data_IF_687277162252
#
_entry.id   IF_687277162252
#
_cell.length_a   1.000
_cell.length_b   1.000
_cell.length_c   1.000
_cell.angle_alpha   90.00
_cell.angle_beta   90.00
_cell.angle_gamma   90.00
#
_symmetry.space_group_name_H-M   'P 1'
#
loop_
_entity.id
_entity.type
_entity.pdbx_description
1 polymer ?
#
# COMPACT_ATOMS: atom_id res chain seq x y z
N UNK A 1 -12.50 7.31 -23.80
CA UNK A 1 -12.88 7.38 -22.87
C UNK A 1 -14.30 6.54 -22.95
N UNK A 2 -15.01 6.15 -24.01
CA UNK A 2 -16.40 5.11 -23.85
C UNK A 2 -15.92 3.81 -23.72
N UNK A 3 -14.68 3.39 -24.20
CA UNK A 3 -13.27 1.53 -24.32
C UNK A 3 -13.37 1.59 -22.85
N UNK A 4 -12.35 2.23 -22.62
CA UNK A 4 -11.88 2.63 -20.52
C UNK A 4 -13.29 2.69 -20.02
N UNK A 5 -14.28 3.35 -20.00
CA UNK A 5 -15.43 3.00 -18.69
C UNK A 5 -16.29 1.39 -19.10
N UNK A 6 -16.34 1.18 -20.39
CA UNK A 6 -16.38 -0.15 -20.64
C UNK A 6 -15.00 -1.15 -19.73
N UNK A 7 -13.93 -1.06 -20.17
CA UNK A 7 -13.33 -1.86 -19.37
C UNK A 7 -14.02 -2.17 -17.88
N UNK A 8 -13.80 -1.28 -17.52
CA UNK A 8 -14.38 -1.21 -16.04
C UNK A 8 -15.50 -1.74 -15.64
N UNK A 9 -16.38 -1.67 -16.67
CA UNK A 9 -17.78 -2.17 -16.09
C UNK A 9 -17.84 -3.63 -16.27
N UNK A 10 -17.23 -4.12 -17.00
CA UNK A 10 -17.15 -5.36 -17.85
C UNK A 10 -16.20 -6.29 -16.43
N UNK A 11 -15.04 -5.63 -15.88
CA UNK A 11 -13.92 -5.74 -14.65
C UNK A 11 -14.98 -5.83 -13.46
N UNK A 12 -15.88 -4.85 -13.25
CA UNK A 12 -16.87 -5.02 -12.27
C UNK A 12 -17.62 -6.23 -12.15
N UNK A 13 -18.15 -6.98 -13.63
CA UNK A 13 -19.39 -7.77 -13.78
C UNK A 13 -18.57 -9.58 -13.57
N UNK A 14 -16.84 -9.20 -13.18
CA UNK A 14 -16.40 -10.61 -13.46
C UNK A 14 -16.13 -11.31 -14.69
N UNK A 15 -15.99 -10.38 -15.72
CA UNK A 15 -15.93 -10.95 -16.68
C UNK A 15 -13.90 -10.00 -17.29
N UNK A 16 -13.08 -10.41 -17.24
CA UNK A 16 -12.05 -10.25 -16.94
C UNK A 16 -11.23 -10.44 -18.42
N UNK A 17 -11.60 -11.41 -19.09
CA UNK A 17 -10.74 -11.48 -20.20
C UNK A 17 -11.69 -10.33 -21.65
N UNK A 18 -12.61 -10.08 -21.10
CA UNK A 18 -13.04 -9.04 -22.03
C UNK A 18 -12.91 -7.48 -21.82
N UNK A 19 -12.80 -7.44 -20.45
CA UNK A 19 -12.26 -6.22 -20.02
C UNK A 19 -10.79 -5.36 -20.46
N UNK A 20 -9.72 -6.52 -20.69
CA UNK A 20 -8.22 -6.94 -20.92
C UNK A 20 -8.66 -6.87 -22.57
N UNK A 21 -9.73 -6.72 -22.94
CA UNK A 21 -9.71 -6.48 -25.09
C UNK A 21 -10.45 -5.15 -24.94
N UNK A 22 -11.57 -4.73 -24.26
CA UNK A 22 -11.47 -3.44 -23.92
C UNK A 22 -10.76 -2.16 -23.73
N UNK A 23 -9.59 -2.66 -23.01
CA UNK A 23 -8.80 -1.72 -22.48
C UNK A 23 -7.57 -1.62 -23.89
N UNK A 24 -7.24 -2.98 -24.01
CA UNK A 24 -6.06 -2.97 -25.52
C UNK A 24 -6.70 -2.60 -26.46
N UNK A 25 -8.30 -2.06 -26.86
CA UNK A 25 -8.32 -1.41 -28.11
C UNK A 25 -8.67 0.15 -27.72
N UNK A 26 -8.84 0.39 -25.89
CA UNK A 26 -8.61 1.66 -25.75
C UNK A 26 -7.12 2.51 -25.76
N UNK A 27 -6.53 1.68 -25.63
CA UNK A 27 -4.73 1.62 -25.70
C UNK A 27 -4.44 2.00 -27.30
N UNK A 28 -5.03 1.48 -28.25
CA UNK A 28 -5.09 1.03 -29.72
C UNK A 28 -5.47 2.86 -30.36
N UNK A 29 -6.66 3.01 -29.58
CA UNK A 29 -7.10 4.20 -30.15
C UNK A 29 -6.47 5.29 -29.56
N UNK A 30 -6.04 5.26 -28.47
CA UNK A 30 -5.33 6.41 -27.42
C UNK A 30 -4.38 6.50 -28.58
N UNK A 31 -3.25 5.75 -28.49
CA UNK A 31 -1.94 5.92 -29.39
C UNK A 31 -1.80 6.09 -30.59
N UNK A 32 -3.34 6.13 -31.28
CA UNK A 32 -3.40 6.76 -32.38
C UNK A 32 -3.74 8.24 -32.66
N UNK A 33 -4.35 8.71 -31.53
CA UNK A 33 -4.89 9.96 -30.94
C UNK A 33 -3.58 10.65 -30.66
N UNK A 34 -2.24 10.40 -30.17
CA UNK A 34 -1.52 11.09 -29.44
C UNK A 34 -1.88 11.05 -28.24
N UNK A 35 -3.06 10.36 -27.37
CA UNK A 35 -3.18 10.76 -26.02
C UNK A 35 -2.52 9.90 -25.02
N UNK A 36 -1.12 10.44 -24.67
CA UNK A 36 -0.36 10.09 -23.83
C UNK A 36 -0.52 9.73 -22.37
N UNK A 37 -1.44 10.95 -21.74
CA UNK A 37 -1.83 11.08 -20.49
C UNK A 37 -3.33 9.78 -20.52
N UNK A 38 -4.07 9.51 -21.29
CA UNK A 38 -4.99 9.07 -21.36
C UNK A 38 -4.26 7.40 -21.43
N UNK A 39 -2.80 7.09 -22.34
CA UNK A 39 -2.59 5.78 -22.44
C UNK A 39 -2.31 5.90 -20.89
N UNK A 40 -1.57 6.20 -20.38
CA UNK A 40 -0.73 5.72 -19.07
C UNK A 40 -2.12 5.34 -17.92
N UNK A 41 -2.73 6.14 -18.13
CA UNK A 41 -4.44 5.93 -17.25
C UNK A 41 -4.95 4.53 -17.12
N UNK A 42 -5.30 4.20 -18.64
CA UNK A 42 -5.37 2.93 -19.03
C UNK A 42 -4.86 1.61 -18.77
N UNK A 43 -3.01 1.83 -19.12
CA UNK A 43 -2.44 0.56 -18.87
C UNK A 43 -2.24 0.49 -17.27
N UNK A 44 -2.70 1.83 -16.49
CA UNK A 44 -2.58 1.19 -15.10
C UNK A 44 -3.88 0.28 -14.85
N UNK A 45 -4.97 0.91 -15.36
CA UNK A 45 -6.63 0.19 -15.45
C UNK A 45 -6.23 -1.29 -15.93
N UNK A 46 -5.21 -1.38 -16.93
CA UNK A 46 -5.37 -2.83 -17.10
C UNK A 46 -4.26 -3.55 -16.72
N UNK A 47 -3.58 -2.94 -15.95
CA UNK A 47 -2.01 -4.16 -15.29
C UNK A 47 -3.21 -4.44 -14.24
N UNK A 48 -3.85 -3.49 -13.13
CA UNK A 48 -4.55 -4.11 -12.03
C UNK A 48 -5.50 -5.31 -12.82
N UNK A 49 -6.42 -5.11 -13.99
CA UNK A 49 -7.61 -6.87 -13.85
C UNK A 49 -6.18 -7.89 -14.52
N UNK A 50 -5.28 -7.12 -14.88
CA UNK A 50 -4.46 -8.55 -15.23
C UNK A 50 -3.82 -9.25 -14.09
N UNK A 51 -3.68 -8.41 -12.58
CA UNK A 51 -3.22 -8.73 -11.26
C UNK A 51 -3.99 -9.90 -10.82
N UNK A 52 -5.50 -8.92 -10.76
CA UNK A 52 -7.07 -9.98 -10.35
C UNK A 52 -6.95 -10.94 -11.52
N UNK A 53 -6.54 -11.31 -12.77
CA UNK A 53 -6.59 -12.63 -13.31
C UNK A 53 -5.69 -13.35 -13.51
N UNK A 54 -4.73 -13.19 -12.33
CA UNK A 54 -3.84 -13.99 -12.29
C UNK A 54 -2.55 -13.79 -13.24
N UNK A 55 -2.56 -12.94 -14.18
CA UNK A 55 -1.61 -12.58 -15.26
C UNK A 55 -0.55 -11.80 -15.20
N UNK A 56 -0.10 -12.55 -13.79
CA UNK A 56 1.19 -11.68 -13.45
C UNK A 56 2.30 -11.21 -14.45
N UNK A 57 2.78 -11.81 -14.87
CA UNK A 57 4.10 -11.09 -15.94
C UNK A 57 3.65 -10.43 -17.02
N UNK A 58 2.15 -10.36 -17.35
CA UNK A 58 1.73 -9.62 -18.08
C UNK A 58 1.40 -8.11 -17.29
N UNK A 59 0.92 -8.31 -16.53
CA UNK A 59 0.72 -7.20 -15.44
C UNK A 59 1.98 -6.21 -14.96
N UNK A 60 2.62 -6.89 -14.87
CA UNK A 60 4.25 -6.19 -14.64
C UNK A 60 4.86 -5.83 -15.49
N UNK A 61 4.60 -6.20 -16.78
CA UNK A 61 5.39 -4.91 -18.43
C UNK A 61 3.65 -3.94 -17.87
N UNK A 62 2.57 -4.23 -18.52
CA UNK A 62 1.87 -2.69 -18.68
C UNK A 62 1.85 -1.81 -17.36
N UNK A 63 2.09 -2.11 -16.22
CA UNK A 63 2.68 -1.40 -15.27
C UNK A 63 3.92 -0.77 -15.35
N UNK A 64 4.62 -1.48 -15.97
CA UNK A 64 6.04 -0.40 -16.02
C UNK A 64 5.70 0.40 -17.15
N UNK A 65 5.19 -0.02 -18.28
CA UNK A 65 4.72 1.02 -19.54
C UNK A 65 4.09 1.82 -19.10
N UNK A 66 2.82 1.74 -18.24
CA UNK A 66 2.39 2.74 -17.65
C UNK A 66 3.47 3.95 -16.90
N UNK A 67 4.16 3.50 -15.83
CA UNK A 67 4.84 3.97 -15.36
C UNK A 67 5.71 4.89 -16.28
N UNK A 68 6.19 4.47 -17.41
CA UNK A 68 7.20 5.11 -18.30
C UNK A 68 6.32 6.25 -19.04
N UNK A 69 5.23 6.09 -19.47
CA UNK A 69 4.22 6.39 -20.04
C UNK A 69 3.99 8.27 -18.86
N UNK A 70 3.64 7.89 -17.34
CA UNK A 70 3.54 8.86 -16.44
C UNK A 70 4.71 9.68 -16.67
N UNK A 71 6.04 9.22 -16.16
CA UNK A 71 7.09 9.77 -16.39
C UNK A 71 7.20 11.12 -17.60
N UNK A 72 6.98 10.48 -19.07
CA UNK A 72 7.43 10.95 -20.09
C UNK A 72 6.26 12.47 -19.97
N UNK A 73 5.18 12.41 -19.37
CA UNK A 73 4.23 13.29 -19.59
C UNK A 73 4.66 14.18 -18.08
N UNK A 74 5.13 13.72 -17.23
CA UNK A 74 5.19 14.27 -15.73
C UNK A 74 4.13 14.24 -14.98
N UNK A 75 3.32 13.32 -15.12
CA UNK A 75 2.21 12.76 -14.13
C UNK A 75 2.87 12.03 -13.17
N UNK A 76 3.11 12.88 -12.19
CA UNK A 76 3.81 11.89 -11.04
C UNK A 76 2.65 11.29 -10.31
N UNK A 77 1.32 11.64 -10.23
CA UNK A 77 0.32 11.05 -9.27
C UNK A 77 0.11 9.55 -10.08
N UNK A 78 0.04 9.48 -11.29
CA UNK A 78 -0.45 8.61 -12.29
C UNK A 78 1.13 7.64 -11.85
N UNK A 79 2.35 8.23 -11.73
CA UNK A 79 3.46 7.34 -11.49
C UNK A 79 3.14 6.65 -10.63
N UNK A 80 3.28 7.42 -9.28
CA UNK A 80 2.45 6.87 -7.92
C UNK A 80 1.85 5.57 -7.78
N UNK A 81 0.37 5.82 -8.43
CA UNK A 81 0.18 5.04 -8.18
C UNK A 81 0.23 3.61 -9.38
N UNK A 82 0.93 4.02 -10.51
CA UNK A 82 1.53 2.60 -11.02
C UNK A 82 2.68 1.80 -10.69
N UNK A 83 3.71 2.48 -9.71
CA UNK A 83 4.32 2.09 -8.69
C UNK A 83 3.69 1.67 -7.84
N UNK A 84 2.81 1.55 -6.98
CA UNK A 84 1.90 1.20 -6.17
C UNK A 84 1.19 -0.03 -6.57
N UNK A 85 0.60 -0.23 -7.33
CA UNK A 85 0.35 -1.49 -8.19
C UNK A 85 1.12 -2.35 -8.35
N UNK A 86 2.82 -2.08 -8.89
CA UNK A 86 3.58 -2.99 -8.81
C UNK A 86 4.51 -3.84 -7.84
N UNK A 87 4.65 -2.56 -6.92
CA UNK A 87 4.73 -3.01 -5.50
C UNK A 87 3.79 -4.06 -4.69
N UNK A 88 2.53 -3.79 -5.20
CA UNK A 88 1.71 -4.80 -4.52
C UNK A 88 1.94 -6.16 -5.45
N UNK A 89 2.14 -6.33 -6.29
CA UNK A 89 2.29 -7.55 -7.33
C UNK A 89 3.31 -8.19 -6.65
N UNK A 90 4.82 -7.52 -6.50
CA UNK A 90 5.73 -7.90 -6.19
C UNK A 90 5.87 -8.37 -5.17
N UNK A 91 5.21 -7.71 -3.67
CA UNK A 91 5.01 -8.22 -3.01
C UNK A 91 4.27 -9.59 -2.81
N UNK A 92 2.99 -9.89 -3.41
CA UNK A 92 2.26 -10.95 -3.81
C UNK A 92 3.11 -12.16 -4.29
N UNK A 93 3.92 -11.71 -4.83
CA UNK A 93 4.77 -12.96 -5.79
C UNK A 93 6.40 -13.10 -4.57
N UNK A 94 6.46 -12.34 -3.50
CA UNK A 94 7.11 -12.24 -2.28
C UNK A 94 8.44 -12.17 -2.41
N UNK A 95 8.66 -11.52 -3.31
CA UNK A 95 9.77 -10.35 -3.87
C UNK A 95 9.89 -9.23 -3.26
N UNK A 96 10.21 -9.44 -1.86
CA UNK A 96 10.21 -8.27 -1.04
C UNK A 96 10.99 -7.06 -1.02
N UNK A 97 11.96 -7.10 -1.01
CA UNK A 97 13.06 -6.32 -1.69
C UNK A 97 12.95 -5.00 -2.85
N UNK A 98 12.29 -6.14 -3.94
CA UNK A 98 11.77 -5.07 -5.07
C UNK A 98 10.12 -4.07 -4.57
N UNK A 99 9.80 -4.80 -3.80
CA UNK A 99 8.17 -4.50 -3.05
C UNK A 99 8.92 -2.66 -2.91
N UNK A 100 9.67 -2.93 -1.72
CA UNK A 100 10.06 -2.25 -0.88
C UNK A 100 10.52 -0.76 -2.10
N UNK A 101 11.39 -0.74 -3.04
CA UNK A 101 11.67 0.30 -3.92
C UNK A 101 10.73 0.60 -4.45
N UNK A 102 9.47 0.08 -5.44
CA UNK A 102 8.54 0.42 -5.57
C UNK A 102 7.70 1.58 -4.90
N UNK A 103 7.70 0.77 -3.52
CA UNK A 103 6.94 1.33 -2.43
C UNK A 103 7.21 2.67 -1.42
N UNK A 104 8.72 2.52 -1.78
CA UNK A 104 9.38 4.11 -1.26
C UNK A 104 8.97 5.28 -2.52
N UNK A 105 9.53 4.25 -3.71
CA UNK A 105 9.18 5.87 -4.73
C UNK A 105 7.90 5.94 -4.64
N UNK A 106 6.98 5.30 -4.78
CA UNK A 106 5.64 5.99 -5.05
C UNK A 106 4.91 6.61 -3.65
N UNK A 107 5.57 6.44 -2.32
CA UNK A 107 5.40 7.11 -1.00
C UNK A 107 6.04 8.33 -1.09
N UNK A 108 7.00 8.48 -1.90
CA UNK A 108 7.92 10.10 -2.03
C UNK A 108 6.93 11.17 -2.85
N UNK A 109 6.91 10.06 -4.21
CA UNK A 109 5.65 11.05 -5.42
C UNK A 109 4.60 11.57 -4.48
N UNK A 110 3.53 10.47 -3.51
CA UNK A 110 2.18 10.63 -2.91
C UNK A 110 2.81 12.45 -2.31
N UNK A 111 3.76 12.35 -0.92
CA UNK A 111 3.93 13.29 -1.02
C UNK A 111 4.50 15.11 -1.48
N UNK A 112 5.46 14.71 -2.67
CA UNK A 112 5.60 15.32 -3.55
C UNK A 112 4.45 16.20 -4.08
N UNK A 113 3.38 15.41 -4.39
CA UNK A 113 1.74 15.79 -4.90
C UNK A 113 1.10 16.26 -3.64
N UNK A 114 1.14 15.69 -2.66
CA UNK A 114 0.22 16.38 -1.51
C UNK A 114 -0.80 15.43 -1.75
N UNK A 115 -0.93 14.20 -2.35
CA UNK A 115 -2.12 13.19 -2.09
C UNK A 115 -1.52 12.44 -0.57
N UNK A 116 -1.58 12.81 0.99
CA UNK A 116 -1.94 12.59 1.86
C UNK A 116 -2.43 10.91 2.12
N UNK A 117 -3.73 11.10 1.51
CA UNK A 117 -4.27 9.37 1.71
C UNK A 117 -3.53 8.20 0.99
N UNK A 118 -2.82 8.57 -0.49
CA UNK A 118 -3.00 7.75 -0.91
C UNK A 118 -0.74 7.62 0.21
N UNK A 119 -0.83 8.20 0.21
CA UNK A 119 1.02 8.50 1.28
C UNK A 119 0.56 7.36 2.16
N UNK A 120 -0.24 7.85 3.40
CA UNK A 120 -0.41 6.90 4.33
C UNK A 120 -0.37 5.51 3.71
N UNK A 121 -1.63 5.00 2.78
CA UNK A 121 -1.64 3.61 2.31
C UNK A 121 -0.33 2.92 2.27
N UNK A 122 -0.04 3.74 0.86
CA UNK A 122 1.55 3.40 0.49
C UNK A 122 2.78 2.75 1.84
N UNK A 123 2.78 4.13 2.82
CA UNK A 123 3.76 3.91 3.90
C UNK A 123 3.61 3.00 4.57
N UNK A 124 2.06 2.15 4.52
CA UNK A 124 1.38 1.17 5.31
C UNK A 124 2.13 -0.62 4.34
N UNK A 125 2.16 -0.22 3.23
CA UNK A 125 2.57 -1.41 2.35
C UNK A 125 4.00 -1.28 2.34
N UNK A 126 4.35 -0.57 2.39
CA UNK A 126 5.99 -0.67 2.50
C UNK A 126 6.83 -0.93 4.15
N UNK A 127 6.00 -0.67 5.36
CA UNK A 127 6.11 -1.07 6.34
C UNK A 127 5.97 -2.72 6.72
N UNK A 128 4.88 -3.18 5.80
CA UNK A 128 4.44 -4.78 5.50
C UNK A 128 6.01 -5.09 4.77
N UNK A 129 6.31 -4.59 3.82
CA UNK A 129 7.52 -5.20 3.08
C UNK A 129 8.55 -4.74 3.59
N UNK A 130 8.91 -3.82 4.35
CA UNK A 130 9.86 -3.68 5.15
C UNK A 130 9.99 -4.74 6.50
N UNK A 131 9.02 -4.85 7.20
CA UNK A 131 9.36 -5.92 8.08
C UNK A 131 9.07 -7.68 7.50
N UNK A 132 8.71 -8.19 6.35
CA UNK A 132 9.17 -8.94 5.52
C UNK A 132 10.50 -9.16 5.13
N UNK A 133 11.24 -8.53 5.10
CA UNK A 133 12.56 -8.28 4.63
C UNK A 133 13.43 -7.90 5.84
N UNK A 134 12.99 -8.11 7.21
CA UNK A 134 14.03 -8.19 8.15
C UNK A 134 14.21 -6.58 8.69
N UNK A 135 13.66 -5.46 7.90
CA UNK A 135 14.16 -4.35 8.34
C UNK A 135 13.38 -3.49 9.15
N UNK A 136 13.33 -4.01 10.42
CA UNK A 136 12.46 -4.08 11.70
C UNK A 136 12.86 -2.04 11.60
N UNK A 137 13.70 -1.53 11.83
CA UNK A 137 14.32 0.00 12.02
C UNK A 137 13.25 0.84 11.01
N UNK A 138 13.43 0.44 9.51
CA UNK A 138 13.32 0.77 8.61
C UNK A 138 11.37 0.62 8.69
N UNK A 139 10.79 -0.62 9.24
CA UNK A 139 9.71 -0.27 9.10
C UNK A 139 9.05 0.48 10.30
N UNK A 140 9.59 0.34 11.35
CA UNK A 140 9.46 2.11 12.47
C UNK A 140 9.30 2.87 12.22
N UNK A 141 10.13 3.47 11.11
CA UNK A 141 10.22 5.10 10.81
C UNK A 141 9.56 5.47 10.02
N UNK A 142 8.78 4.58 8.74
CA UNK A 142 8.13 4.59 7.91
C UNK A 142 6.25 4.35 8.51
N UNK A 143 6.30 3.74 9.45
CA UNK A 143 4.66 3.69 10.45
C UNK A 143 4.89 5.03 11.47
N UNK A 144 5.93 5.62 12.09
CA UNK A 144 5.71 6.61 12.55
C UNK A 144 5.45 7.67 11.32
N UNK A 145 6.11 7.45 10.49
CA UNK A 145 5.75 8.59 9.19
C UNK A 145 4.06 8.53 8.93
N UNK A 146 3.49 7.41 8.59
CA UNK A 146 2.09 6.82 8.44
C UNK A 146 1.28 7.58 9.39
N UNK A 147 2.05 7.27 10.61
CA UNK A 147 0.88 7.15 12.40
C UNK A 147 0.81 9.46 12.47
N UNK A 148 1.52 10.04 11.91
CA UNK A 148 1.57 11.43 11.36
C UNK A 148 0.65 11.93 10.58
N UNK A 149 0.90 11.56 9.50
CA UNK A 149 0.02 11.43 8.58
C UNK A 149 -1.78 11.09 9.06
N UNK A 150 -2.20 9.81 9.49
CA UNK A 150 -3.63 9.19 9.41
C UNK A 150 -3.69 10.18 11.01
N UNK A 151 -3.20 10.99 11.76
CA UNK A 151 -3.34 12.27 12.69
C UNK A 151 -4.12 13.24 11.87
N UNK A 152 -3.00 13.64 11.24
CA UNK A 152 -3.61 14.68 10.44
C UNK A 152 -4.48 14.67 9.45
N UNK A 153 -4.94 13.79 8.88
CA UNK A 153 -6.14 13.51 8.50
C UNK A 153 -7.43 12.84 8.87
N UNK A 154 -7.29 12.99 10.50
CA UNK A 154 -8.28 12.70 11.29
C UNK A 154 -8.51 10.97 10.86
N UNK A 155 -7.77 9.87 10.22
CA UNK A 155 -8.09 8.74 9.55
C UNK A 155 -7.97 7.84 10.87
N UNK A 156 -8.60 7.58 11.78
CA UNK A 156 -8.40 6.73 13.70
C UNK A 156 -8.76 5.38 12.91
N UNK A 157 -8.98 5.04 11.89
CA UNK A 157 -9.53 3.30 12.02
C UNK A 157 -7.67 3.04 11.12
N UNK A 158 -6.77 3.73 10.32
CA UNK A 158 -5.20 3.88 9.99
C UNK A 158 -4.75 4.07 11.22
N UNK A 159 -5.15 5.06 12.18
CA UNK A 159 -4.39 5.55 13.24
C UNK A 159 -4.07 3.69 14.07
N UNK A 160 -4.97 3.38 14.18
CA UNK A 160 -5.31 2.45 15.14
C UNK A 160 -4.53 1.08 14.57
N UNK A 161 -4.36 1.48 13.34
CA UNK A 161 -4.11 -0.17 12.04
C UNK A 161 -1.96 0.28 12.51
N UNK A 162 -1.67 1.42 12.44
CA UNK A 162 -0.37 1.75 12.27
C UNK A 162 0.13 1.23 13.76
N UNK A 163 -0.62 2.16 14.78
CA UNK A 163 -0.01 1.74 15.99
C UNK A 163 0.08 0.38 16.36
N UNK A 164 -0.85 -0.67 15.92
CA UNK A 164 -0.95 -2.13 16.29
C UNK A 164 0.56 -2.31 15.42
N UNK A 165 0.57 -1.98 14.34
CA UNK A 165 1.94 -2.13 13.61
C UNK A 165 3.28 -1.95 14.15
N UNK A 166 3.35 -1.03 14.58
CA UNK A 166 4.55 -0.31 15.59
C UNK A 166 4.91 -1.28 16.30
N UNK A 167 4.20 -1.42 17.55
CA UNK A 167 4.04 -1.68 18.51
C UNK A 167 4.61 -3.48 18.34
N UNK A 168 3.96 -4.61 17.66
CA UNK A 168 4.04 -5.39 17.08
C UNK A 168 5.88 -5.10 16.27
N UNK A 169 6.03 -4.40 15.53
CA UNK A 169 7.31 -4.86 14.76
C UNK A 169 8.22 -3.86 15.89
N UNK A 170 8.42 -3.34 17.04
CA UNK A 170 9.15 -3.08 18.08
C UNK A 170 8.91 -3.88 19.07
N UNK A 171 8.26 -5.22 19.28
CA UNK A 171 8.31 -6.29 20.18
C UNK A 171 9.10 -7.19 19.70
N UNK A 172 9.25 -7.58 17.93
CA UNK A 172 9.83 -8.21 17.27
C UNK A 172 11.34 -7.20 17.43
N UNK A 173 11.73 -6.17 17.65
CA UNK A 173 13.10 -5.62 18.16
C UNK A 173 13.49 -5.92 19.34
N UNK A 174 12.90 -6.36 20.37
CA UNK A 174 12.91 -6.29 21.59
C UNK A 174 12.84 -4.57 22.38
N UNK A 175 12.06 -3.72 21.75
CA UNK A 175 11.89 -2.75 22.37
C UNK A 175 10.27 -2.57 23.24
N UNK A 176 10.05 -4.08 24.16
CA UNK A 176 9.00 -4.20 24.63
C UNK A 176 8.02 -3.05 25.63
N UNK A 177 8.28 -1.88 26.28
CA UNK A 177 8.46 -1.12 27.21
C UNK A 177 7.23 0.15 25.81
N UNK A 178 8.23 0.26 24.83
CA UNK A 178 7.69 1.29 23.33
C UNK A 178 6.46 0.35 22.93
N UNK A 179 6.77 -1.11 22.64
CA UNK A 179 5.64 -1.58 22.21
C UNK A 179 4.73 -1.84 22.69
N UNK A 180 4.44 -1.67 23.93
CA UNK A 180 3.02 -1.93 24.92
C UNK A 180 2.62 -0.82 25.23
N UNK A 181 3.16 0.47 24.92
CA UNK A 181 2.22 1.71 25.13
C UNK A 181 2.21 1.57 23.68
N UNK A 182 2.48 1.80 22.05
CA UNK A 182 1.75 1.79 21.17
C UNK A 182 0.66 0.38 21.19
N UNK A 183 0.92 -0.26 21.43
CA UNK A 183 -0.70 -1.64 21.35
C UNK A 183 -1.58 -1.11 22.37
N UNK A 184 -1.49 -0.35 23.49
CA UNK A 184 -2.49 0.09 24.48
C UNK A 184 -3.27 1.27 23.71
N UNK A 185 -2.27 2.13 23.16
CA UNK A 185 -2.69 3.08 22.18
C UNK A 185 -3.93 2.69 21.07
N UNK A 186 -3.19 1.90 20.23
CA UNK A 186 -4.13 1.10 19.55
C UNK A 186 -5.67 0.60 19.94
N UNK A 187 -5.29 0.08 20.75
CA UNK A 187 -6.74 -0.92 21.92
C UNK A 187 -7.64 0.56 22.36
N UNK A 188 -7.08 1.83 22.73
CA UNK A 188 -8.02 3.04 22.84
C UNK A 188 -8.69 2.94 21.65
N UNK A 189 -7.63 3.27 20.50
CA UNK A 189 -8.36 3.59 19.43
C UNK A 189 -9.54 3.00 18.62
N UNK A 190 -9.33 1.41 18.86
CA UNK A 190 -10.18 0.82 18.12
C UNK A 190 -11.29 0.52 18.97
N UNK A 191 -11.41 1.06 20.46
CA UNK A 191 -12.21 0.78 21.45
C UNK A 191 -13.32 2.18 21.09
N UNK A 192 -12.86 3.38 20.57
CA UNK A 192 -13.26 4.01 20.37
C UNK A 192 -14.26 3.96 19.18
N UNK A 193 -13.59 3.24 18.04
CA UNK A 193 -14.17 3.11 17.18
C UNK A 193 -15.14 1.94 16.94
N UNK A 194 -15.55 0.98 18.36
CA UNK A 194 -16.56 0.00 18.85
C UNK A 194 -15.97 -1.10 18.33
N UNK A 195 -14.77 -1.31 17.55
CA UNK A 195 -13.94 -2.59 17.60
C UNK A 195 -13.36 -3.46 18.33
N UNK A 196 -14.21 -3.78 19.62
CA UNK A 196 -13.83 -4.70 20.58
C UNK A 196 -12.73 -5.85 20.44
N UNK A 197 -13.08 -6.66 19.04
CA UNK A 197 -11.88 -7.39 18.39
C UNK A 197 -10.64 -7.27 18.70
N UNK A 198 -10.03 -5.87 17.61
CA UNK A 198 -9.28 -5.29 17.38
C UNK A 198 -8.51 -4.83 18.82
N UNK A 199 -9.22 -4.13 19.42
CA UNK A 199 -9.22 -3.74 21.06
C UNK A 199 -8.50 -4.70 21.72
N UNK A 200 -8.84 -5.90 21.65
CA UNK A 200 -8.87 -7.25 22.72
C UNK A 200 -7.44 -7.43 21.72
N UNK A 201 -7.64 -7.75 20.64
CA UNK A 201 -5.82 -8.50 19.84
C UNK A 201 -4.76 -7.33 20.39
N UNK A 202 -5.15 -6.02 20.30
CA UNK A 202 -4.19 -5.04 20.49
C UNK A 202 -3.65 -5.48 22.29
N UNK A 203 -4.35 -5.23 22.82
CA UNK A 203 -4.51 -5.25 24.44
C UNK A 203 -3.54 -6.70 24.66
N UNK A 204 -4.08 -8.09 24.11
CA UNK A 204 -3.17 -9.16 24.43
C UNK A 204 -1.78 -8.77 23.76
N UNK A 205 -1.40 -8.51 22.91
CA UNK A 205 -0.35 -8.26 22.30
C UNK A 205 0.38 -7.24 23.45
N UNK A 206 0.37 -6.00 23.92
CA UNK A 206 0.51 -5.42 24.89
C UNK A 206 0.98 -6.13 26.47
N UNK A 207 0.05 -6.88 26.86
CA UNK A 207 0.37 -7.37 27.91
C UNK A 207 1.43 -8.28 27.64
N UNK A 208 1.24 -9.30 26.62
CA UNK A 208 2.65 -10.05 26.11
C UNK A 208 3.94 -9.40 25.92
N UNK A 209 4.13 -8.46 25.84
CA UNK A 209 5.55 -7.30 25.78
C UNK A 209 5.12 -6.93 27.38
N UNK A 210 4.60 -6.46 28.14
CA UNK A 210 4.95 -6.44 29.72
C UNK A 210 5.57 -7.67 30.40
N UNK A 211 4.79 -8.62 29.67
CA UNK A 211 5.24 -9.86 30.29
C UNK A 211 6.69 -9.80 30.71
N UNK A 212 7.09 -10.10 29.12
CA UNK A 212 8.66 -9.83 28.70
C UNK A 212 9.36 -9.19 29.34
N UNK A 213 9.36 -7.91 29.20
CA UNK A 213 10.02 -6.61 30.49
C UNK A 213 10.16 -7.69 31.76
N UNK A 214 8.87 -7.85 32.50
CA UNK A 214 8.60 -8.07 34.06
C UNK A 214 9.59 -9.82 33.94
N UNK A 215 10.00 -10.55 33.05
CA UNK A 215 10.67 -11.44 32.99
C UNK A 215 12.61 -11.17 32.68
N UNK A 216 12.61 -9.94 33.35
CA UNK A 216 13.88 -9.26 32.87
C UNK A 216 14.72 -9.45 31.26
N UNK A 217 14.17 -9.52 30.45
CA UNK A 217 14.51 -9.41 29.10
C UNK A 217 14.69 -7.64 28.92
N UNK A 218 16.00 -7.18 28.83
CA UNK A 218 16.01 -6.00 28.82
C UNK A 218 15.76 -5.67 27.46
N UNK A 219 15.23 -4.05 27.24
CA UNK A 219 14.64 -3.72 25.82
C UNK A 219 16.14 -3.67 24.86
#
# INVERSE_FOLDING_TARGET
MALSNLGLALARLGRPDEAVTAYTDALAALRHAGDRQGEGTTLRSLGSILVESGRAGEAARTLTDAIAVCRETDDRHGEAMALTDLGLLRYQERRFADAVGHFTTAATLFGETGDRNHEASTLNNLGGALVATGRLTGAINVGTRELRICRELGDHEGEGTVLKNLGRTLSELGHFNEAADHLTDAAAVFRELGDRDRAAEALLHAVAARARVARGQPD
#
